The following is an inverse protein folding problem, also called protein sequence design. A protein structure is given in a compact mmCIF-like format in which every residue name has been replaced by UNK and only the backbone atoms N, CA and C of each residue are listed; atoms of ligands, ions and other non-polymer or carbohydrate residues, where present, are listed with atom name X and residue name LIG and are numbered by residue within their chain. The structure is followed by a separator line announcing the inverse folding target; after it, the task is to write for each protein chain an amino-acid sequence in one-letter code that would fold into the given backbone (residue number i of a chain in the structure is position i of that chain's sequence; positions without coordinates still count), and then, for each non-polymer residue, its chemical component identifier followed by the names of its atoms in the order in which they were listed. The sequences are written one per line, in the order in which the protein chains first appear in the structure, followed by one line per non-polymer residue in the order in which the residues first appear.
data_IF_746546330402
#
_entry.id   IF_746546330402
#
_cell.length_a   1.000
_cell.length_b   1.000
_cell.length_c   1.000
_cell.angle_alpha   90.00
_cell.angle_beta   90.00
_cell.angle_gamma   90.00
#
_symmetry.space_group_name_H-M   'P 1'
#
loop_
_entity.id
_entity.type
_entity.pdbx_description
1 polymer ?
#
# COMPACT_ATOMS: atom_id res chain seq x y z
N UNK A 1 -58.85 -6.59 13.44
CA UNK A 1 -57.76 -7.78 14.07
C UNK A 1 -56.53 -7.61 14.03
N UNK A 2 -55.59 -6.71 15.21
CA UNK A 2 -54.50 -6.69 15.38
C UNK A 2 -53.74 -7.79 16.02
N UNK A 3 -52.70 -8.74 15.35
CA UNK A 3 -52.21 -9.50 15.84
C UNK A 3 -50.88 -8.89 16.86
N UNK A 4 -50.90 -8.27 18.03
CA UNK A 4 -49.35 -7.80 18.92
C UNK A 4 -48.37 -9.20 19.27
N UNK A 5 -47.55 -9.20 18.54
CA UNK A 5 -46.64 -10.27 18.92
C UNK A 5 -45.78 -10.17 20.36
N UNK A 6 -45.85 -10.91 21.26
CA UNK A 6 -45.00 -10.47 22.45
C UNK A 6 -43.34 -10.34 22.26
N UNK A 7 -43.06 -9.46 22.75
CA UNK A 7 -41.31 -9.18 22.97
C UNK A 7 -40.70 -10.70 23.34
N UNK A 8 -39.75 -10.78 22.96
CA UNK A 8 -38.62 -12.34 23.30
C UNK A 8 -38.14 -11.37 24.24
N UNK A 9 -37.86 -12.54 25.72
CA UNK A 9 -37.14 -12.16 26.65
C UNK A 9 -35.34 -11.63 26.14
N UNK A 10 -35.01 -11.07 26.90
CA UNK A 10 -33.55 -10.88 26.57
C UNK A 10 -32.64 -11.58 26.65
N UNK A 11 -32.00 -12.20 25.76
CA UNK A 11 -31.25 -13.52 26.16
C UNK A 11 -29.88 -12.88 26.51
N UNK A 12 -29.31 -13.48 27.56
CA UNK A 12 -27.70 -12.94 28.33
C UNK A 12 -26.87 -13.90 26.80
N UNK A 13 -26.06 -13.18 26.06
CA UNK A 13 -25.11 -13.34 25.50
C UNK A 13 -24.08 -14.28 25.99
N UNK A 14 -24.24 -15.34 26.62
CA UNK A 14 -22.96 -16.20 27.04
C UNK A 14 -21.93 -15.44 26.28
N UNK A 15 -20.87 -15.24 26.88
CA UNK A 15 -19.56 -14.52 25.98
C UNK A 15 -19.41 -15.63 25.63
N UNK A 16 -18.57 -15.62 23.83
CA UNK A 16 -18.41 -16.54 23.39
C UNK A 16 -17.08 -16.77 24.07
N UNK A 17 -16.27 -18.10 24.17
CA UNK A 17 -15.23 -18.67 25.15
C UNK A 17 -14.30 -17.70 23.72
N UNK A 18 -13.22 -16.85 25.14
CA UNK A 18 -11.97 -16.24 24.17
C UNK A 18 -11.42 -17.20 23.81
N UNK A 19 -11.60 -17.93 22.49
CA UNK A 19 -10.33 -18.99 21.93
C UNK A 19 -9.00 -18.95 21.97
N UNK A 20 -8.53 -19.96 22.98
CA UNK A 20 -7.33 -19.47 23.24
C UNK A 20 -6.25 -18.73 21.84
N UNK A 21 -5.46 -17.78 22.19
CA UNK A 21 -4.68 -16.95 21.55
C UNK A 21 -4.49 -18.04 20.12
N UNK A 22 -4.09 -17.25 18.74
CA UNK A 22 -3.80 -18.00 17.64
C UNK A 22 -2.76 -18.48 17.44
N UNK A 23 -1.79 -19.26 18.54
CA UNK A 23 -0.54 -19.73 18.28
C UNK A 23 -0.62 -20.68 18.16
N UNK A 24 0.16 -20.99 16.58
CA UNK A 24 0.41 -22.12 15.71
C UNK A 24 1.75 -22.74 15.78
N UNK A 25 2.29 -24.08 16.24
CA UNK A 25 3.30 -24.22 16.46
C UNK A 25 4.33 -23.72 14.79
N UNK A 26 5.23 -23.21 15.01
CA UNK A 26 6.23 -23.01 14.01
C UNK A 26 5.68 -21.69 13.16
N UNK A 27 4.18 -20.72 13.65
CA UNK A 27 3.77 -19.83 12.92
C UNK A 27 5.08 -19.08 12.77
N UNK A 28 4.36 -17.78 11.41
CA UNK A 28 5.19 -16.58 11.43
C UNK A 28 5.16 -15.63 12.83
N UNK A 29 6.10 -15.33 12.63
CA UNK A 29 6.26 -13.79 13.86
C UNK A 29 5.61 -12.67 12.94
N UNK A 30 4.57 -11.81 13.68
CA UNK A 30 4.57 -10.56 13.35
C UNK A 30 5.20 -9.15 13.92
N UNK A 31 6.37 -8.63 12.86
CA UNK A 31 7.32 -7.65 13.19
C UNK A 31 6.93 -6.44 13.96
N UNK A 32 7.92 -6.37 15.18
CA UNK A 32 7.57 -5.61 16.40
C UNK A 32 6.09 -6.28 17.40
N UNK A 33 6.15 -7.18 17.44
CA UNK A 33 4.85 -7.78 18.08
C UNK A 33 5.17 -9.10 18.85
N UNK A 34 4.73 -9.65 19.84
CA UNK A 34 4.72 -10.98 20.34
C UNK A 34 4.03 -12.24 19.36
N UNK A 35 2.56 -11.51 18.53
CA UNK A 35 2.20 -12.02 17.93
C UNK A 35 2.80 -13.43 16.56
N UNK A 36 2.46 -14.60 17.26
CA UNK A 36 2.77 -15.83 16.20
C UNK A 36 1.39 -16.27 15.21
N UNK A 37 1.80 -15.82 13.97
CA UNK A 37 0.48 -16.21 13.53
C UNK A 37 0.69 -17.82 12.35
N UNK A 38 -0.45 -17.99 11.57
CA UNK A 38 -0.38 -18.70 10.25
C UNK A 38 0.52 -17.60 9.16
N UNK A 39 1.13 -18.15 8.14
CA UNK A 39 1.57 -17.54 6.72
C UNK A 39 0.69 -16.49 6.47
N UNK A 40 -0.83 -17.14 6.13
CA UNK A 40 -1.48 -15.83 5.24
C UNK A 40 -2.06 -14.35 6.56
N UNK A 41 -1.95 -14.80 7.37
CA UNK A 41 -2.22 -14.01 8.59
C UNK A 41 -1.10 -13.35 8.90
N UNK A 42 -0.04 -13.88 8.83
CA UNK A 42 0.93 -13.07 9.15
C UNK A 42 1.30 -11.67 8.07
N UNK A 43 1.49 -12.66 6.74
CA UNK A 43 1.28 -11.79 5.77
C UNK A 43 0.65 -10.49 5.53
N UNK A 44 -0.30 -10.43 5.77
CA UNK A 44 -1.14 -9.43 5.59
C UNK A 44 -1.03 -8.10 7.00
N UNK A 45 -0.19 -8.66 7.74
CA UNK A 45 -0.20 -8.12 8.91
C UNK A 45 1.24 -7.39 8.67
N UNK A 46 2.31 -8.16 8.13
CA UNK A 46 3.65 -7.55 7.89
C UNK A 46 3.81 -6.71 6.78
N UNK A 47 2.66 -6.83 5.70
CA UNK A 47 2.38 -6.19 4.84
C UNK A 47 1.72 -4.53 4.99
N UNK A 48 0.12 -4.65 5.56
CA UNK A 48 -0.25 -3.56 6.17
C UNK A 48 1.12 -2.71 6.91
N UNK A 49 2.23 -3.72 8.19
CA UNK A 49 2.58 -2.78 8.30
C UNK A 49 3.95 -1.69 7.92
N UNK A 50 4.25 -2.78 6.65
CA UNK A 50 5.50 -1.64 5.87
C UNK A 50 5.11 -0.50 4.97
N UNK A 51 3.41 -1.16 4.35
CA UNK A 51 2.80 0.01 3.60
C UNK A 51 2.20 1.41 4.16
N UNK A 52 1.91 1.42 5.84
CA UNK A 52 0.89 1.73 6.78
C UNK A 52 0.77 3.26 5.99
N UNK A 53 2.08 3.87 6.34
CA UNK A 53 2.23 5.27 6.53
C UNK A 53 2.87 5.97 4.93
N UNK A 54 2.75 4.78 4.58
CA UNK A 54 3.29 5.22 2.39
C UNK A 54 4.76 5.79 3.11
N UNK A 55 5.58 4.89 3.31
CA UNK A 55 7.21 5.48 3.79
C UNK A 55 7.97 4.71 3.46
N UNK A 56 7.64 3.85 2.51
CA UNK A 56 8.09 2.52 1.70
C UNK A 56 8.92 2.82 0.44
N UNK A 57 9.74 2.07 -0.30
CA UNK A 57 10.07 2.30 -1.96
C UNK A 57 9.05 2.66 -2.12
N UNK A 58 9.15 2.95 -3.69
CA UNK A 58 8.19 3.43 -4.83
C UNK A 58 8.46 3.47 -6.44
N UNK A 59 7.69 2.65 -7.06
CA UNK A 59 8.01 2.94 -8.55
C UNK A 59 7.25 3.14 -9.31
N UNK A 60 7.89 3.94 -10.12
CA UNK A 60 6.93 5.07 -11.09
C UNK A 60 6.87 4.75 -12.52
N UNK A 61 5.93 4.40 -13.15
CA UNK A 61 5.90 3.99 -14.92
C UNK A 61 4.71 4.35 -14.90
N UNK A 62 4.07 3.06 -15.95
CA UNK A 62 2.86 3.37 -16.50
C UNK A 62 2.02 3.28 -15.62
N UNK A 63 1.96 2.28 -14.45
CA UNK A 63 1.35 2.00 -13.37
C UNK A 63 2.05 2.81 -12.49
N UNK A 64 2.01 2.91 -10.96
CA UNK A 64 2.73 3.28 -9.73
C UNK A 64 2.18 2.28 -8.91
N UNK A 65 3.43 1.60 -8.32
CA UNK A 65 3.41 0.73 -7.04
C UNK A 65 4.54 0.81 -5.77
N UNK A 66 4.73 0.07 -5.43
CA UNK A 66 5.62 0.33 -4.15
C UNK A 66 5.95 -1.78 -3.94
N UNK A 67 6.92 -1.86 -4.58
CA UNK A 67 7.94 -3.37 -4.99
C UNK A 67 8.07 -3.77 -3.32
N UNK A 68 8.20 -2.94 -2.40
CA UNK A 68 8.25 -3.83 -0.63
C UNK A 68 7.04 -4.05 -0.17
N UNK A 69 6.12 -3.42 -1.02
CA UNK A 69 4.86 -4.04 -0.21
C UNK A 69 4.91 -5.70 0.14
N UNK A 70 5.58 -5.89 -1.39
CA UNK A 70 5.81 -8.17 -1.22
C UNK A 70 6.64 -8.66 -0.47
N UNK A 71 7.57 -7.89 0.72
CA UNK A 71 8.55 -7.71 1.77
C UNK A 71 7.94 -8.30 2.60
N UNK A 72 6.69 -7.98 3.07
CA UNK A 72 5.90 -8.39 3.98
C UNK A 72 5.41 -9.59 3.97
N UNK A 73 4.79 -10.07 2.74
CA UNK A 73 5.44 -11.85 2.40
C UNK A 73 6.01 -12.67 2.70
N UNK A 74 7.25 -12.19 1.79
CA UNK A 74 8.30 -13.12 1.94
C UNK A 74 9.12 -13.28 3.28
N UNK A 75 9.18 -11.98 3.63
CA UNK A 75 9.48 -12.86 5.25
C UNK A 75 8.57 -12.87 6.07
N UNK A 76 7.20 -13.27 5.79
CA UNK A 76 6.73 -14.21 6.39
C UNK A 76 6.27 -15.41 6.21
N UNK A 77 6.17 -15.86 5.06
CA UNK A 77 6.50 -17.29 4.38
C UNK A 77 7.83 -18.07 4.61
N UNK A 78 8.61 -16.99 4.61
CA UNK A 78 10.36 -17.64 4.77
C UNK A 78 10.66 -17.72 6.42
N UNK A 79 10.05 -16.62 7.21
CA UNK A 79 9.91 -17.46 8.72
C UNK A 79 9.22 -18.53 8.69
N UNK A 80 7.86 -18.98 8.27
CA UNK A 80 7.42 -19.80 8.66
C UNK A 80 7.83 -21.06 8.06
N UNK A 81 8.21 -20.99 6.98
CA UNK A 81 9.07 -22.09 6.52
C UNK A 81 10.36 -22.74 7.31
N UNK A 82 11.20 -21.70 7.68
CA UNK A 82 12.18 -21.50 8.52
C UNK A 82 11.73 -22.32 9.50
N UNK A 83 11.26 -21.57 10.41
CA UNK A 83 10.63 -22.84 11.80
C UNK A 83 9.92 -23.65 11.61
N UNK A 84 9.54 -24.45 10.69
CA UNK A 84 8.94 -25.77 9.96
C UNK A 84 10.34 -26.33 9.73
N UNK A 85 11.28 -25.82 9.18
CA UNK A 85 12.39 -26.85 8.43
C UNK A 85 13.14 -26.74 10.01
N UNK A 86 13.16 -26.16 10.91
CA UNK A 86 14.16 -26.59 12.30
C UNK A 86 13.27 -27.30 12.90
N UNK A 87 12.02 -27.32 13.23
CA UNK A 87 11.24 -27.89 13.76
C UNK A 87 11.32 -29.88 13.38
N UNK A 88 11.58 -29.68 12.01
CA UNK A 88 11.90 -31.30 11.49
C UNK A 88 13.73 -31.60 11.17
N UNK A 89 14.21 -30.78 12.25
CA UNK A 89 15.80 -30.94 11.73
C UNK A 89 16.68 -30.70 10.58
N UNK A 90 16.13 -29.77 9.53
CA UNK A 90 16.50 -29.14 8.60
C UNK A 90 16.96 -28.18 8.61
N UNK A 91 17.96 -27.46 7.76
CA UNK A 91 18.04 -26.31 7.60
C UNK A 91 17.39 -25.17 7.50
N UNK A 92 17.11 -24.04 8.23
CA UNK A 92 16.36 -22.53 7.43
C UNK A 92 16.90 -22.09 6.30
N UNK A 93 16.24 -21.09 6.02
CA UNK A 93 16.62 -20.00 4.79
C UNK A 93 17.19 -19.19 5.28
N UNK A 94 17.84 -18.27 4.63
CA UNK A 94 19.04 -17.84 4.87
C UNK A 94 18.30 -16.34 4.24
N UNK A 95 18.84 -15.23 4.97
CA UNK A 95 18.50 -14.04 4.43
C UNK A 95 19.04 -13.38 2.84
N UNK A 96 19.93 -14.17 2.06
CA UNK A 96 20.34 -14.31 0.97
C UNK A 96 18.92 -14.53 0.07
N UNK A 97 18.13 -16.33 0.48
CA UNK A 97 16.83 -16.41 -0.09
C UNK A 97 16.33 -15.33 -0.08
N UNK A 98 15.90 -14.39 1.10
CA UNK A 98 14.91 -13.44 1.25
C UNK A 98 15.39 -12.24 -0.09
N UNK A 99 16.45 -12.24 0.37
CA UNK A 99 16.90 -10.98 -0.96
C UNK A 99 16.82 -11.26 -1.93
N UNK A 100 17.38 -12.23 -2.64
CA UNK A 100 16.72 -12.98 -3.73
C UNK A 100 15.07 -12.67 -4.48
N UNK A 101 14.27 -13.50 -3.52
CA UNK A 101 13.17 -13.12 -3.48
C UNK A 101 12.59 -11.37 -3.70
N UNK A 102 13.38 -10.93 -2.96
CA UNK A 102 12.66 -9.92 -2.50
C UNK A 102 13.23 -9.02 -4.06
N UNK A 103 14.14 -9.06 -4.69
CA UNK A 103 14.33 -8.58 -6.16
C UNK A 103 13.76 -9.33 -7.54
N UNK A 104 13.42 -10.79 -7.65
CA UNK A 104 12.95 -11.33 -8.53
C UNK A 104 11.24 -10.61 -8.05
N UNK A 105 10.59 -10.78 -6.65
CA UNK A 105 8.92 -9.78 -6.54
C UNK A 105 9.03 -8.26 -7.30
N UNK A 106 10.35 -7.43 -7.21
CA UNK A 106 10.51 -6.30 -7.48
C UNK A 106 10.66 -6.48 -9.01
N UNK A 107 11.42 -7.11 -9.74
CA UNK A 107 11.23 -7.29 -11.18
C UNK A 107 9.95 -7.40 -11.43
N UNK A 108 9.33 -8.51 -11.22
CA UNK A 108 8.24 -8.84 -12.27
C UNK A 108 6.94 -8.26 -11.82
N UNK A 109 7.27 -7.45 -10.70
CA UNK A 109 5.94 -6.69 -10.79
C UNK A 109 5.81 -5.01 -11.39
N UNK A 110 7.44 -4.28 -11.51
CA UNK A 110 7.98 -3.17 -11.74
C UNK A 110 8.28 -3.38 -13.76
N UNK A 111 8.88 -4.74 -13.86
CA UNK A 111 8.97 -4.72 -15.03
C UNK A 111 7.30 -4.36 -15.97
N UNK A 112 6.16 -5.63 -15.39
CA UNK A 112 4.73 -5.27 -16.05
C UNK A 112 4.36 -3.76 -15.62
N UNK A 113 4.61 -3.51 -14.60
CA UNK A 113 4.01 -1.67 -14.73
C UNK A 113 4.87 -1.07 -15.69
N UNK A 114 5.36 -1.35 -16.29
CA UNK A 114 6.22 -0.21 -17.17
C UNK A 114 5.37 0.17 -18.32
N UNK A 115 5.04 -0.71 -19.11
CA UNK A 115 4.18 -0.41 -20.16
C UNK A 115 2.43 -0.70 -19.96
N UNK A 116 2.05 -1.47 -19.24
CA UNK A 116 0.73 -1.57 -18.48
C UNK A 116 0.15 -1.15 -17.33
N UNK A 117 -0.64 -0.31 -17.75
CA UNK A 117 -1.66 0.68 -16.50
C UNK A 117 -3.05 0.29 -16.52
N UNK A 118 -2.97 -0.17 -15.14
CA UNK A 118 -4.48 -0.34 -14.62
C UNK A 118 -5.23 0.59 -13.99
N UNK A 119 -4.36 1.02 -13.67
CA UNK A 119 -5.05 2.74 -13.39
C UNK A 119 -5.98 3.79 -14.20
N UNK A 120 -5.86 3.03 -15.08
CA UNK A 120 -6.80 3.80 -16.75
C UNK A 120 -7.62 2.87 -17.14
N UNK A 121 -7.66 1.84 -16.29
CA UNK A 121 -9.29 1.02 -16.78
C UNK A 121 -9.65 0.50 -15.11
N UNK A 122 -9.51 1.56 -14.05
CA UNK A 122 -10.30 1.49 -13.12
C UNK A 122 -9.63 0.90 -12.06
N UNK A 123 -8.76 0.04 -11.89
CA UNK A 123 -8.10 -1.11 -11.06
C UNK A 123 -6.81 -0.69 -10.74
N UNK A 124 -6.63 -1.45 -8.77
CA UNK A 124 -5.67 -0.87 -8.25
C UNK A 124 -4.83 -1.54 -8.66
N UNK A 125 -3.42 -0.61 -7.99
CA UNK A 125 -2.01 -1.58 -8.89
C UNK A 125 -1.52 -2.31 -7.94
N UNK A 126 -2.44 -2.87 -6.58
CA UNK A 126 -2.46 -4.04 -5.88
C UNK A 126 -3.18 -5.48 -6.94
N UNK A 127 -3.50 -5.49 -8.32
CA UNK A 127 -4.43 -6.20 -8.84
C UNK A 127 -4.49 -7.19 -8.51
N UNK A 128 -3.79 -7.95 -8.14
CA UNK A 128 -3.93 -9.37 -7.42
C UNK A 128 -4.98 -9.21 -6.56
N UNK A 129 -5.92 -8.25 -6.29
CA UNK A 129 -6.95 -8.66 -5.52
C UNK A 129 -8.15 -7.72 -6.10
N UNK A 130 -9.44 -8.41 -6.69
CA UNK A 130 -10.73 -7.22 -6.87
C UNK A 130 -10.84 -5.98 -6.45
N UNK A 131 -9.84 -5.09 -6.05
CA UNK A 131 -10.38 -4.00 -5.08
C UNK A 131 -10.33 -2.91 -6.28
N UNK A 132 -11.54 -2.18 -6.34
CA UNK A 132 -11.46 -1.29 -7.48
C UNK A 132 -10.90 0.28 -6.61
N UNK A 133 -9.98 1.06 -7.54
CA UNK A 133 -9.13 2.12 -6.76
C UNK A 133 -9.70 2.91 -6.17
N UNK A 134 -11.17 2.78 -6.06
CA UNK A 134 -12.13 4.26 -5.65
C UNK A 134 -11.47 4.84 -4.32
N UNK A 135 -10.75 3.66 -3.22
CA UNK A 135 -10.51 4.17 -2.16
C UNK A 135 -9.62 5.14 -1.80
N UNK A 136 -8.66 5.28 -3.33
CA UNK A 136 -7.60 6.40 -3.23
C UNK A 136 -8.10 7.57 -4.18
N UNK A 137 -9.44 7.70 -4.23
CA UNK A 137 -9.86 8.80 -4.92
C UNK A 137 -10.77 9.85 -4.08
N UNK A 138 -10.61 10.82 -3.82
CA UNK A 138 -12.11 12.04 -3.29
C UNK A 138 -13.31 11.67 -4.24
N UNK A 139 -14.36 11.48 -3.63
CA UNK A 139 -14.39 11.98 -2.04
C UNK A 139 -14.04 10.62 -0.85
N UNK A 140 -13.80 9.01 -1.23
CA UNK A 140 -13.80 7.89 -0.74
C UNK A 140 -12.55 7.70 -0.44
N UNK A 141 -11.56 8.46 -0.78
CA UNK A 141 -10.03 8.36 0.07
C UNK A 141 -10.45 7.86 1.16
N UNK A 142 -9.61 6.87 1.48
CA UNK A 142 -9.83 5.89 3.29
C UNK A 142 -8.57 5.18 3.23
N UNK A 143 -8.39 4.64 4.58
CA UNK A 143 -7.29 4.04 4.80
C UNK A 143 -7.28 2.71 4.81
N UNK A 144 -8.16 2.36 3.52
CA UNK A 144 -7.93 1.07 2.70
C UNK A 144 -6.58 1.16 1.75
N UNK A 145 -5.99 2.48 1.33
CA UNK A 145 -4.83 2.64 0.49
C UNK A 145 -3.66 1.94 1.44
N UNK A 146 -3.81 2.48 2.53
CA UNK A 146 -2.57 1.89 3.97
C UNK A 146 -2.54 0.58 3.82
N UNK A 147 -3.34 -0.38 3.44
CA UNK A 147 -3.47 -1.84 4.05
C UNK A 147 -3.69 -3.19 2.95
N UNK A 148 -4.40 -2.11 1.61
CA UNK A 148 -4.62 -2.87 0.55
C UNK A 148 -4.05 -3.70 -0.39
N UNK A 149 -2.54 -3.10 0.04
CA UNK A 149 -1.60 -4.15 -0.91
C UNK A 149 -1.23 -5.51 0.49
N UNK A 150 -1.32 -4.96 1.45
CA UNK A 150 -0.77 -6.40 2.89
C UNK A 150 -1.88 -7.27 2.09
N UNK A 151 -3.18 -6.72 2.10
CA UNK A 151 -4.51 -7.86 1.77
C UNK A 151 -4.56 -8.64 0.42
N UNK A 152 -3.57 -8.03 -0.18
CA UNK A 152 -3.14 -8.85 -2.03
C UNK A 152 -2.18 -10.05 -1.74
N UNK A 153 -0.98 -9.58 -0.96
CA UNK A 153 -0.34 -10.25 -0.19
C UNK A 153 -0.40 -11.25 0.26
N UNK A 154 -0.85 -11.38 1.43
CA UNK A 154 -2.47 -12.52 2.05
C UNK A 154 -2.96 -13.20 0.97
N UNK A 155 -3.57 -12.74 -0.18
CA UNK A 155 -4.56 -13.58 -1.31
C UNK A 155 -3.13 -14.48 -1.83
N UNK A 156 -2.16 -13.64 -2.27
CA UNK A 156 -1.12 -14.22 -2.44
C UNK A 156 -0.53 -15.54 -2.26
N UNK A 157 -0.43 -15.74 -0.36
CA UNK A 157 0.12 -16.57 -0.01
C UNK A 157 -1.04 -18.00 0.15
N UNK A 158 -2.25 -17.03 0.28
CA UNK A 158 -3.84 -18.37 -0.21
C UNK A 158 -3.68 -19.35 -1.02
N UNK A 159 -3.17 -18.61 -1.95
CA UNK A 159 -3.60 -19.17 -3.58
C UNK A 159 -2.36 -19.73 -3.55
N UNK A 160 -1.18 -19.87 -3.23
CA UNK A 160 -0.14 -20.64 -2.69
C UNK A 160 -0.39 -21.93 -2.36
N UNK A 161 -0.67 -22.01 -1.39
CA UNK A 161 -1.21 -22.96 -0.39
C UNK A 161 -2.12 -24.08 -1.16
N UNK A 162 -3.02 -23.43 -1.96
CA UNK A 162 -4.29 -24.49 -2.11
C UNK A 162 -3.67 -24.81 -3.47
N UNK A 163 -2.95 -24.44 -4.50
CA UNK A 163 -1.87 -24.82 -5.69
C UNK A 163 -1.08 -26.12 -4.78
N UNK A 164 -0.25 -25.80 -4.13
CA UNK A 164 0.53 -26.95 -2.66
C UNK A 164 -0.51 -27.96 -2.64
N UNK A 165 -1.57 -27.98 -2.29
CA UNK A 165 -2.60 -28.97 -1.91
C UNK A 165 -3.34 -29.81 -3.58
N UNK A 166 -2.87 -29.15 -4.60
CA UNK A 166 -3.30 -30.19 -6.24
C UNK A 166 -4.31 -29.41 -6.73
N UNK A 167 -4.77 -28.25 -6.06
CA UNK A 167 -5.38 -27.50 -7.02
C UNK A 167 -5.37 -26.50 -8.11
N UNK A 168 -6.04 -27.58 -9.29
CA UNK A 168 -5.62 -26.97 -10.62
C UNK A 168 -5.68 -25.69 -11.00
N UNK A 169 -5.11 -25.63 -11.88
CA UNK A 169 -4.71 -24.10 -12.83
C UNK A 169 -5.80 -23.88 -13.96
N UNK A 170 -5.95 -22.60 -14.43
CA UNK A 170 -7.09 -22.25 -15.29
C UNK A 170 -5.88 -21.47 -16.86
N UNK A 171 -5.53 -22.73 -17.78
CA UNK A 171 -4.55 -22.10 -18.55
C UNK A 171 -5.07 -21.09 -19.69
N UNK A 172 -6.21 -21.00 -19.83
CA UNK A 172 -6.68 -19.74 -20.30
C UNK A 172 -6.90 -18.17 -19.85
N UNK A 173 -6.85 -17.80 -18.63
CA UNK A 173 -7.64 -16.96 -17.63
C UNK A 173 -7.00 -15.54 -18.48
N UNK A 174 -6.28 -15.24 -19.20
CA UNK A 174 -6.09 -14.14 -20.22
C UNK A 174 -6.59 -14.32 -20.73
N UNK A 175 -7.11 -15.37 -21.84
CA UNK A 175 -7.43 -14.85 -23.15
C UNK A 175 -8.31 -16.04 -23.41
N UNK A 176 -9.07 -16.21 -22.47
CA UNK A 176 -10.48 -16.83 -22.94
C UNK A 176 -11.42 -16.47 -23.19
N UNK A 177 -11.19 -16.71 -24.64
CA UNK A 177 -12.13 -15.87 -25.92
C UNK A 177 -13.40 -16.39 -25.64
N UNK A 178 -13.74 -17.48 -25.60
CA UNK A 178 -14.93 -17.81 -25.89
C UNK A 178 -16.15 -17.89 -25.29
N UNK A 179 -16.09 -17.02 -23.85
CA UNK A 179 -16.66 -16.60 -23.24
C UNK A 179 -16.92 -15.05 -22.49
N UNK A 180 -15.77 -14.57 -23.22
CA UNK A 180 -15.12 -12.99 -22.86
C UNK A 180 -15.10 -13.05 -21.35
N UNK A 181 -14.97 -13.93 -20.39
CA UNK A 181 -14.35 -14.26 -18.88
C UNK A 181 -12.80 -14.02 -18.70
N UNK A 182 -12.18 -13.80 -19.69
CA UNK A 182 -10.97 -13.50 -19.71
C UNK A 182 -9.84 -12.39 -19.63
N UNK A 183 -9.50 -12.53 -18.48
CA UNK A 183 -8.63 -10.96 -17.98
C UNK A 183 -8.31 -10.14 -18.97
N UNK A 184 -7.99 -10.67 -20.00
CA UNK A 184 -7.44 -9.12 -21.67
C UNK A 184 -8.96 -8.82 -21.98
N UNK A 185 -10.05 -9.20 -21.98
CA UNK A 185 -11.30 -8.79 -22.73
C UNK A 185 -12.09 -7.89 -21.91
N UNK A 186 -12.45 -7.72 -20.35
CA UNK A 186 -13.04 -6.87 -19.58
C UNK A 186 -12.56 -6.00 -19.09
N UNK A 187 -11.92 -6.34 -18.13
CA UNK A 187 -10.61 -5.17 -17.58
C UNK A 187 -9.87 -4.46 -18.12
N UNK A 188 -9.08 -4.90 -19.14
CA UNK A 188 -8.24 -4.40 -20.32
C UNK A 188 -8.51 -4.19 -21.47
N UNK A 189 -9.98 -4.38 -21.49
CA UNK A 189 -10.67 -3.73 -22.74
C UNK A 189 -10.40 -4.26 -24.51
N UNK A 190 -9.58 -5.55 -23.80
CA UNK A 190 -8.69 -6.59 -25.34
C UNK A 190 -7.33 -5.94 -25.25
N UNK A 191 -6.89 -5.50 -24.49
CA UNK A 191 -5.30 -4.52 -24.60
C UNK A 191 -4.66 -5.98 -24.05
N UNK A 192 -3.46 -6.97 -24.52
CA UNK A 192 -2.52 -7.34 -24.05
C UNK A 192 -1.74 -6.89 -23.28
N UNK A 193 -1.06 -8.01 -22.55
CA UNK A 193 0.37 -7.18 -21.70
C UNK A 193 1.31 -6.94 -22.84
N UNK A 194 1.97 -5.60 -22.58
CA UNK A 194 3.37 -5.11 -23.49
C UNK A 194 4.44 -5.69 -22.03
N UNK A 195 5.55 -5.92 -22.87
CA UNK A 195 6.72 -6.01 -22.07
C UNK A 195 8.09 -4.93 -23.19
N UNK A 196 8.93 -3.75 -22.38
CA UNK A 196 9.61 -3.20 -23.27
C UNK A 196 11.23 -4.10 -23.08
N UNK A 197 11.09 -4.99 -22.04
CA UNK A 197 12.52 -5.72 -21.42
C UNK A 197 12.23 -7.29 -20.90
N UNK A 198 13.19 -7.94 -20.74
CA UNK A 198 13.00 -9.51 -20.25
C UNK A 198 13.45 -8.91 -18.93
N UNK A 199 12.63 -9.62 -17.88
CA UNK A 199 13.04 -9.72 -16.28
C UNK A 199 14.25 -9.90 -15.91
N UNK A 200 14.97 -9.12 -15.31
CA UNK A 200 16.46 -9.09 -14.51
C UNK A 200 16.46 -8.74 -13.33
N UNK A 201 17.17 -7.32 -13.04
CA UNK A 201 17.44 -6.70 -11.90
C UNK A 201 17.15 -5.38 -12.18
N UNK A 202 16.57 -4.86 -12.91
CA UNK A 202 16.87 -3.59 -13.51
C UNK A 202 15.19 -2.43 -12.70
N UNK A 203 14.62 -3.38 -12.38
CA UNK A 203 13.47 -2.52 -10.90
C UNK A 203 13.94 -2.41 -9.55
N UNK A 204 14.75 -3.01 -8.71
CA UNK A 204 15.50 -2.97 -7.51
C UNK A 204 16.60 -2.16 -7.87
N UNK A 205 17.50 -1.91 -9.12
CA UNK A 205 18.49 -0.75 -9.16
C UNK A 205 18.01 0.27 -9.24
N UNK A 206 16.70 0.63 -9.44
CA UNK A 206 16.02 2.50 -9.95
C UNK A 206 15.18 2.60 -9.29
N UNK A 207 14.86 1.48 -7.98
CA UNK A 207 13.49 1.68 -6.69
C UNK A 207 13.91 3.64 -6.52
N UNK A 208 12.82 3.64 -6.15
CA UNK A 208 13.48 5.06 -5.56
C UNK A 208 12.65 5.10 -3.77
N UNK A 209 13.28 5.61 -3.21
CA UNK A 209 13.68 5.66 -1.45
C UNK A 209 13.02 7.04 -1.33
N UNK A 210 12.02 7.02 -0.15
CA UNK A 210 11.45 8.27 0.22
C UNK A 210 12.08 9.05 1.17
N UNK A 211 12.57 9.82 1.39
CA UNK A 211 13.42 10.94 2.07
C UNK A 211 12.40 12.01 2.73
N UNK A 212 11.37 11.98 2.76
CA UNK A 212 9.59 12.52 3.62
C UNK A 212 8.77 11.63 3.80
N UNK A 213 7.87 11.86 4.83
CA UNK A 213 6.71 11.13 4.74
C UNK A 213 5.71 11.64 3.97
N UNK A 214 5.75 11.57 2.76
CA UNK A 214 4.95 12.16 1.56
C UNK A 214 4.40 11.21 0.12
N UNK A 215 3.56 11.12 -0.49
CA UNK A 215 3.28 10.77 -1.50
C UNK A 215 4.53 10.93 -2.71
N UNK A 216 4.69 10.51 -3.14
CA UNK A 216 6.43 10.64 -3.85
C UNK A 216 6.28 11.76 -4.50
N UNK A 217 5.57 12.18 -5.65
CA UNK A 217 5.06 13.16 -6.37
C UNK A 217 5.33 14.53 -5.40
N UNK A 218 5.08 15.04 -4.22
CA UNK A 218 5.08 15.84 -3.61
C UNK A 218 6.30 16.16 -3.18
N UNK A 219 7.74 14.92 -2.85
CA UNK A 219 8.69 14.95 -2.41
C UNK A 219 9.70 16.53 -2.97
N UNK A 220 9.69 16.26 -4.03
CA UNK A 220 10.92 17.87 -4.50
C UNK A 220 9.70 18.95 -4.20
N UNK A 221 8.33 19.10 -4.11
CA UNK A 221 8.28 20.32 -3.77
C UNK A 221 8.12 20.88 -2.04
N UNK A 222 8.03 19.22 -1.40
CA UNK A 222 8.44 19.27 -0.51
C UNK A 222 9.61 20.16 0.59
N UNK A 223 10.90 19.16 -0.44
CA UNK A 223 12.19 19.66 -0.58
C UNK A 223 12.14 21.38 -0.72
N UNK A 224 11.61 21.65 -1.53
CA UNK A 224 11.75 23.03 -2.13
C UNK A 224 11.12 24.11 -1.15
N UNK A 225 9.89 23.51 -0.63
CA UNK A 225 9.70 24.81 0.73
C UNK A 225 10.17 24.72 1.90
N UNK A 226 10.79 23.23 2.16
CA UNK A 226 12.19 23.45 3.71
C UNK A 226 12.87 24.31 3.32
N UNK A 227 13.49 24.43 1.92
CA UNK A 227 14.97 25.03 1.28
C UNK A 227 14.27 26.45 1.27
N UNK A 228 12.89 26.81 1.04
CA UNK A 228 12.17 28.31 0.65
C UNK A 228 11.98 29.18 2.33
N UNK A 229 11.60 28.09 3.70
CA UNK A 229 11.50 28.17 4.67
C UNK A 229 13.02 28.94 5.39
N UNK A 230 14.11 27.45 5.37
CA UNK A 230 15.15 27.96 5.31
C UNK A 230 15.88 29.67 5.01
N UNK A 231 15.84 30.14 3.64
CA UNK A 231 15.88 31.16 3.38
C UNK A 231 14.80 31.83 3.80
N UNK A 232 13.43 32.39 3.95
CA UNK A 232 12.85 33.26 4.50
C UNK A 232 13.24 33.72 5.98
N UNK A 233 13.73 32.40 6.92
CA UNK A 233 14.11 32.60 8.29
C UNK A 233 15.21 33.45 8.16
N UNK A 234 16.26 33.59 7.28
CA UNK A 234 17.86 34.18 7.41
C UNK A 234 17.48 35.98 7.01
N UNK A 235 16.12 36.16 6.34
CA UNK A 235 15.49 37.22 5.95
C UNK A 235 14.68 38.17 7.33
N UNK A 236 14.55 37.09 8.59
CA UNK A 236 13.69 37.54 9.69
C UNK A 236 12.30 37.20 9.20
N UNK A 237 12.26 36.47 7.86
CA UNK A 237 10.31 36.20 7.49
C UNK A 237 9.73 34.88 8.14
N UNK A 238 8.60 35.37 7.76
CA UNK A 238 7.84 33.77 8.50
C UNK A 238 7.17 33.53 7.69
N UNK A 239 6.07 32.14 7.25
CA UNK A 239 4.83 32.25 6.34
C UNK A 239 3.73 33.49 7.03
N UNK A 240 4.05 33.69 7.22
CA UNK A 240 2.42 35.10 7.97
C UNK A 240 3.06 36.10 6.87
N UNK A 241 4.17 36.48 6.37
CA UNK A 241 5.05 37.21 5.09
C UNK A 241 4.81 36.83 3.74
N UNK A 242 3.90 35.96 3.79
CA UNK A 242 3.41 35.02 2.31
C UNK A 242 2.20 35.77 1.63
N UNK A 243 2.32 35.93 0.55
CA UNK A 243 0.94 36.75 -0.05
C UNK A 243 0.37 35.55 -1.08
N UNK A 244 1.20 34.78 -1.78
CA UNK A 244 0.85 33.92 -2.49
C UNK A 244 2.24 32.79 -2.70
N UNK A 245 1.63 31.48 -2.85
CA UNK A 245 2.42 29.97 -3.25
C UNK A 245 1.97 29.63 -5.03
N UNK A 246 2.98 29.87 -5.53
CA UNK A 246 2.81 29.48 -7.01
C UNK A 246 3.85 27.78 -6.99
N UNK A 247 3.15 26.71 -7.47
CA UNK A 247 3.26 25.75 -7.60
C UNK A 247 3.64 25.05 -9.07
N UNK A 248 4.94 24.75 -9.76
CA UNK A 248 5.07 24.42 -10.62
C UNK A 248 5.10 22.81 -11.02
N UNK A 249 4.33 21.84 -11.50
CA UNK A 249 4.90 20.64 -11.37
C UNK A 249 4.04 19.99 -12.51
N UNK A 250 4.16 18.52 -12.26
CA UNK A 250 3.87 17.31 -13.62
C UNK A 250 1.85 16.76 -13.15
N UNK A 251 1.83 16.64 -14.56
CA UNK A 251 0.45 15.73 -14.70
C UNK A 251 0.02 15.21 -13.65
N UNK A 252 0.84 14.52 -13.51
CA UNK A 252 0.48 12.98 -12.80
C UNK A 252 0.07 13.69 -11.25
N UNK A 253 1.28 14.79 -10.69
CA UNK A 253 0.95 15.39 -9.38
C UNK A 253 -0.33 16.29 -9.14
N UNK A 254 -0.44 17.08 -10.28
CA UNK A 254 -2.03 17.55 -10.69
C UNK A 254 -3.26 16.36 -10.33
N UNK A 255 -2.81 15.35 -11.06
CA UNK A 255 -4.50 14.58 -11.37
C UNK A 255 -4.45 13.60 -10.06
N UNK A 256 -3.36 13.14 -9.22
CA UNK A 256 -3.44 12.39 -7.81
C UNK A 256 -3.57 13.32 -6.64
N UNK A 257 -2.88 14.39 -6.83
CA UNK A 257 -2.85 14.99 -4.97
C UNK A 257 -2.74 16.49 -5.17
N UNK A 258 -3.26 16.79 -6.14
CA UNK A 258 -3.79 18.03 -6.10
C UNK A 258 -5.12 18.34 -5.46
N UNK A 259 -5.10 18.73 -4.68
CA UNK A 259 -6.65 18.91 -3.43
C UNK A 259 -6.81 20.47 -3.21
N UNK A 260 -7.82 21.12 -2.86
CA UNK A 260 -8.35 21.83 -3.16
C UNK A 260 -10.19 21.65 -2.05
N UNK A 261 -9.80 22.66 -0.41
CA UNK A 261 -11.02 22.34 0.30
C UNK A 261 -10.59 21.83 1.26
N UNK A 262 -11.47 21.43 2.08
CA UNK A 262 -11.41 20.81 3.52
C UNK A 262 -11.28 19.74 3.21
N UNK A 263 -9.95 18.89 4.50
CA UNK A 263 -9.14 17.86 3.74
C UNK A 263 -9.69 17.23 5.36
N UNK A 264 -10.32 15.68 5.39
CA UNK A 264 -11.34 15.41 6.40
C UNK A 264 -10.54 14.34 7.64
N UNK A 265 -9.14 13.61 6.81
CA UNK A 265 -8.51 12.66 7.64
C UNK A 265 -6.79 12.59 7.02
N UNK A 266 -5.99 11.84 8.13
CA UNK A 266 -4.64 11.61 7.71
C UNK A 266 -4.40 11.43 5.99
N UNK A 267 -5.08 10.35 5.70
CA UNK A 267 -5.47 10.17 4.08
C UNK A 267 -5.33 10.84 3.26
N UNK A 268 -6.41 11.79 3.17
CA UNK A 268 -6.62 13.35 2.74
C UNK A 268 -5.46 14.06 2.73
N UNK A 269 -5.14 14.38 3.65
CA UNK A 269 -3.76 15.50 3.94
C UNK A 269 -2.63 14.54 3.41
N UNK A 270 -1.85 13.54 3.67
CA UNK A 270 -0.58 12.83 3.19
C UNK A 270 -1.09 12.47 1.37
N UNK A 271 -2.02 12.62 1.19
CA UNK A 271 -2.39 12.97 -0.30
C UNK A 271 -2.86 14.46 -0.90
N UNK A 272 -2.32 15.35 -0.25
CA UNK A 272 -2.64 16.81 -0.80
C UNK A 272 -1.32 17.34 -0.55
N UNK A 273 -1.09 17.93 -1.90
CA UNK A 273 0.30 18.45 -2.39
C UNK A 273 0.43 19.75 -1.99
N UNK A 274 -0.81 20.50 -1.53
CA UNK A 274 -1.17 22.04 -1.05
C UNK A 274 -0.70 21.79 0.53
N UNK A 275 -1.67 20.66 1.24
CA UNK A 275 -1.20 20.50 2.57
C UNK A 275 0.30 20.79 2.84
N UNK A 276 1.35 19.43 2.20
CA UNK A 276 2.20 19.22 2.32
C UNK A 276 3.43 19.90 2.68
N UNK A 277 3.28 21.00 1.37
CA UNK A 277 3.94 22.11 0.92
C UNK A 277 3.66 22.92 1.64
N UNK A 278 2.62 23.26 2.55
CA UNK A 278 1.85 24.65 3.32
C UNK A 278 2.74 24.34 4.53
N UNK A 279 2.78 23.18 4.95
CA UNK A 279 3.24 22.31 6.18
C UNK A 279 4.96 22.47 6.21
N UNK A 280 5.25 21.97 4.89
CA UNK A 280 6.76 22.08 5.04
C UNK A 280 7.26 23.53 4.84
N UNK A 281 6.73 24.49 4.49
CA UNK A 281 7.03 25.66 4.48
C UNK A 281 7.01 26.95 5.70
N UNK A 282 5.87 26.24 6.55
CA UNK A 282 5.75 26.78 8.03
C UNK A 282 6.44 26.17 8.48
N UNK A 283 7.20 25.12 8.75
CA UNK A 283 7.77 24.38 10.16
C UNK A 283 9.22 24.06 9.27
N UNK A 284 9.82 24.26 8.14
CA UNK A 284 10.90 24.02 7.81
C UNK A 284 10.97 22.59 7.78
N UNK A 285 9.97 21.74 8.09
CA UNK A 285 10.10 20.15 8.19
C UNK A 285 8.74 19.87 7.78
N UNK A 286 8.48 18.04 7.94
CA UNK A 286 7.65 17.32 7.12
C UNK A 286 7.40 15.76 8.08
N UNK A 287 6.84 15.90 9.23
CA UNK A 287 6.65 14.52 10.53
C UNK A 287 5.15 13.97 10.18
N UNK A 288 5.16 12.41 10.70
CA UNK A 288 4.09 11.89 10.38
C UNK A 288 3.00 12.83 11.15
N UNK A 289 3.65 13.27 12.47
CA UNK A 289 2.65 13.89 13.22
C UNK A 289 1.66 14.81 12.50
N UNK A 290 2.01 15.58 11.58
CA UNK A 290 1.76 16.88 11.20
C UNK A 290 0.87 16.40 10.20
N UNK A 291 0.00 15.24 10.27
CA UNK A 291 -1.01 14.88 9.36
C UNK A 291 -2.23 14.19 10.33
N UNK A 292 -2.27 14.55 11.29
CA UNK A 292 -3.20 14.20 12.83
C UNK A 292 -3.99 15.20 12.77
N UNK A 293 -5.17 15.22 13.08
CA UNK A 293 -6.10 16.02 12.97
C UNK A 293 -6.04 17.53 14.23
N UNK A 294 -4.78 17.06 15.03
CA UNK A 294 -4.86 18.16 16.10
C UNK A 294 -3.64 19.02 15.40
N UNK A 295 -2.76 18.38 14.80
CA UNK A 295 -1.71 19.27 13.79
C UNK A 295 -2.46 20.23 12.72
N UNK A 296 -3.53 19.51 12.34
CA UNK A 296 -4.33 20.30 10.88
C UNK A 296 -5.43 21.02 11.46
N UNK A 297 -5.71 21.26 12.78
CA UNK A 297 -6.51 22.22 13.43
C UNK A 297 -6.08 23.54 13.30
N UNK A 298 -4.68 23.70 12.73
CA UNK A 298 -4.01 24.92 12.39
C UNK A 298 -4.49 25.78 11.28
N UNK A 299 -5.01 26.82 11.61
CA UNK A 299 -5.82 27.75 10.70
C UNK A 299 -4.67 28.33 9.56
N UNK A 300 -3.45 28.26 9.89
CA UNK A 300 -2.29 28.93 8.65
C UNK A 300 -2.27 27.43 7.24
N UNK A 301 -3.05 26.14 7.81
CA UNK A 301 -2.65 24.97 6.81
C UNK A 301 -4.11 24.68 6.09
N UNK A 302 -4.95 24.11 6.81
CA UNK A 302 -6.21 23.60 6.80
C UNK A 302 -7.10 24.95 7.09
#
# INVERSE_FOLDING_TARGET
MRLRGSPLPPGRLRPRPRRARHHRPNGSRVIGTNHVLDPIRAAFKNGALISWLDFNDTWLAAEWCHPSDNLGTIISVADWLSRTAVANGKNPLTVQDILTAVIQAHEIQGNLDIENSFNRVGLDHVLRVKSLRAYRHAPNTSSRKSWAAGDACSRAVDLDLLVQKGQPGLPSVHCAHRQGLGLLRRPLKGKEFAFQRPYTFYVIENVLFKLVPAELRAHTACEAAILAHAEMTKVGKTSDDIEKVKLLTQEAAVRIISKAGVLHNYADRDHSLQYMVAVSLTNGKLTLDMYNDDYAANPKID
#
